data_IF_122733095595
#
_entry.id   IF_122733095595
#
_cell.length_a   1.000
_cell.length_b   1.000
_cell.length_c   1.000
_cell.angle_alpha   90.00
_cell.angle_beta   90.00
_cell.angle_gamma   90.00
#
_symmetry.space_group_name_H-M   'P 1'
#
loop_
_entity.id
_entity.type
_entity.pdbx_description
1 polymer ?
#
# COMPACT_ATOMS: atom_id res chain seq x y z
N UNK A 1 -71.02 39.98 1.49
CA UNK A 1 -70.25 41.12 2.06
C UNK A 1 -68.87 40.23 2.29
N UNK A 2 -67.75 40.66 1.00
CA UNK A 2 -66.97 41.56 1.26
C UNK A 2 -65.27 41.61 2.15
N UNK A 3 -64.93 41.23 1.43
CA UNK A 3 -63.65 41.33 2.03
C UNK A 3 -62.69 42.70 1.59
N UNK A 4 -61.56 43.18 2.92
CA UNK A 4 -61.23 44.63 2.56
C UNK A 4 -59.55 44.02 2.00
N UNK A 5 -59.02 45.29 1.38
CA UNK A 5 -57.79 45.06 0.33
C UNK A 5 -56.87 46.35 1.74
N UNK A 6 -55.07 46.04 1.25
CA UNK A 6 -54.45 46.74 1.91
C UNK A 6 -53.91 47.93 1.23
N UNK A 7 -53.39 49.16 1.70
CA UNK A 7 -53.11 50.52 1.58
C UNK A 7 -52.00 50.78 0.65
N UNK A 8 -52.10 52.03 0.03
CA UNK A 8 -51.00 52.44 -1.01
C UNK A 8 -49.93 52.83 -1.12
N UNK A 9 -48.86 53.14 -1.73
CA UNK A 9 -47.32 53.43 -1.28
C UNK A 9 -47.32 54.77 -1.77
N UNK A 10 -45.96 55.85 -1.35
CA UNK A 10 -45.72 56.87 -0.93
C UNK A 10 -45.14 57.30 -2.30
N UNK A 11 -45.02 58.49 -2.38
CA UNK A 11 -44.44 59.61 -3.68
C UNK A 11 -43.29 59.65 -3.79
N UNK A 12 -42.31 60.10 -5.06
CA UNK A 12 -40.80 60.06 -5.13
C UNK A 12 -40.50 61.76 -4.72
N UNK A 13 -39.58 62.31 -4.17
CA UNK A 13 -38.53 63.27 -4.01
C UNK A 13 -37.69 63.68 -5.40
N UNK A 14 -37.61 64.84 -5.40
CA UNK A 14 -36.93 65.99 -6.62
C UNK A 14 -36.23 66.53 -6.13
N UNK A 15 -34.73 66.24 -6.46
CA UNK A 15 -33.50 67.31 -6.89
C UNK A 15 -32.24 66.89 -7.44
N UNK A 16 -32.23 67.77 -8.14
CA UNK A 16 -31.14 67.27 -9.79
C UNK A 16 -29.25 67.31 -9.08
N UNK A 17 -29.03 66.98 -9.63
CA UNK A 17 -27.21 67.44 -9.98
C UNK A 17 -26.27 67.26 -8.62
N UNK A 18 -25.20 66.54 -8.67
CA UNK A 18 -23.93 66.30 -8.45
C UNK A 18 -23.36 65.62 -9.12
N UNK A 19 -22.10 65.60 -9.97
CA UNK A 19 -21.44 64.30 -10.29
C UNK A 19 -20.55 63.90 -9.43
N UNK A 20 -20.53 62.40 -9.72
CA UNK A 20 -19.82 61.92 -8.55
C UNK A 20 -18.44 62.02 -8.64
N UNK A 21 -17.50 62.44 -7.91
CA UNK A 21 -15.91 62.88 -7.55
C UNK A 21 -15.37 60.99 -8.20
N UNK A 22 -14.07 61.46 -8.68
CA UNK A 22 -13.81 59.62 -9.00
C UNK A 22 -13.27 59.46 -7.48
N UNK A 23 -13.30 58.15 -6.99
CA UNK A 23 -12.31 57.48 -5.97
C UNK A 23 -11.15 57.54 -6.44
N UNK A 24 -10.16 57.67 -5.99
CA UNK A 24 -8.91 57.02 -6.20
C UNK A 24 -8.91 55.76 -4.78
N UNK A 25 -8.65 54.85 -5.69
CA UNK A 25 -8.44 53.48 -5.02
C UNK A 25 -7.25 53.73 -4.06
N UNK A 26 -7.12 53.29 -2.92
CA UNK A 26 -5.52 53.08 -2.29
C UNK A 26 -4.73 51.89 -2.90
N UNK A 27 -3.70 52.48 -3.23
CA UNK A 27 -2.58 51.88 -3.50
C UNK A 27 -2.18 50.21 -3.14
N UNK A 28 -1.87 49.51 -4.73
CA UNK A 28 -2.26 47.92 -3.93
C UNK A 28 -1.03 47.41 -2.79
N UNK A 29 -1.56 46.88 -1.94
CA UNK A 29 -0.38 46.02 -1.02
C UNK A 29 0.85 45.85 -1.72
N UNK A 30 1.95 46.17 -0.64
CA UNK A 30 3.38 45.57 -1.41
C UNK A 30 3.25 44.03 -1.85
N UNK A 31 3.93 43.55 -2.99
CA UNK A 31 3.74 41.86 -2.81
C UNK A 31 4.48 41.24 -1.65
N UNK A 32 4.16 40.24 -1.74
CA UNK A 32 4.61 39.26 -0.15
C UNK A 32 6.27 39.44 -0.59
N UNK A 33 7.04 40.01 0.18
CA UNK A 33 8.35 40.00 -0.01
C UNK A 33 8.79 38.07 -0.09
N UNK A 34 8.94 37.67 -1.52
CA UNK A 34 9.54 36.29 -1.30
C UNK A 34 11.06 36.07 -0.75
N UNK A 35 10.95 35.36 0.51
CA UNK A 35 11.05 35.28 1.09
C UNK A 35 12.45 34.08 0.48
N UNK A 36 13.44 34.87 -0.06
CA UNK A 36 14.45 33.68 -0.69
C UNK A 36 15.46 33.37 0.54
N UNK A 37 15.00 32.50 0.76
CA UNK A 37 15.65 31.56 2.59
C UNK A 37 14.88 30.61 3.04
N UNK A 38 14.25 30.00 2.17
CA UNK A 38 13.46 28.62 2.33
C UNK A 38 14.78 27.58 2.63
N UNK A 39 15.51 27.81 3.03
CA UNK A 39 16.93 26.93 3.50
C UNK A 39 16.52 26.16 4.54
N UNK A 40 15.75 26.46 5.25
CA UNK A 40 15.40 25.50 6.42
C UNK A 40 14.45 24.61 6.20
N UNK A 41 14.30 23.80 5.51
CA UNK A 41 13.82 22.22 4.84
C UNK A 41 14.84 21.20 4.78
N UNK A 42 16.91 21.25 5.31
CA UNK A 42 17.32 20.18 5.04
C UNK A 42 16.85 19.03 5.55
N UNK A 43 16.31 18.17 5.13
CA UNK A 43 15.66 16.91 5.25
C UNK A 43 16.59 15.84 5.92
N UNK A 44 16.34 14.59 6.95
CA UNK A 44 17.91 14.07 7.80
C UNK A 44 17.75 13.24 6.23
N UNK A 45 19.22 13.69 5.83
CA UNK A 45 20.11 12.84 5.02
C UNK A 45 19.51 11.60 5.51
N UNK A 46 19.64 10.83 6.67
CA UNK A 46 19.81 9.55 7.67
C UNK A 46 18.75 9.42 8.30
N UNK A 47 18.44 8.33 8.27
CA UNK A 47 17.51 7.53 8.74
C UNK A 47 17.63 6.48 9.32
N UNK A 48 17.59 5.81 10.64
CA UNK A 48 18.01 5.13 11.50
C UNK A 48 16.24 4.22 12.06
N UNK A 49 16.25 3.09 11.91
CA UNK A 49 15.60 2.39 12.12
C UNK A 49 16.00 1.34 12.95
N UNK A 50 15.72 0.57 14.39
CA UNK A 50 15.92 0.03 15.13
C UNK A 50 14.65 -1.00 14.84
N UNK A 51 14.45 -2.37 15.14
CA UNK A 51 13.25 -3.14 15.61
C UNK A 51 13.62 -4.55 16.65
N UNK A 52 13.20 -4.88 17.64
CA UNK A 52 13.72 -5.79 18.51
C UNK A 52 12.30 -7.19 18.12
N UNK A 53 12.36 -8.02 17.69
CA UNK A 53 11.16 -8.92 18.01
C UNK A 53 12.16 -10.18 18.89
N UNK A 54 11.14 -10.14 19.99
CA UNK A 54 11.28 -11.30 21.49
C UNK A 54 10.84 -12.82 20.81
N UNK A 55 9.92 -13.00 19.63
CA UNK A 55 9.91 -14.18 19.48
C UNK A 55 11.54 -15.06 18.71
N UNK A 56 11.58 -14.45 17.39
CA UNK A 56 12.96 -14.71 17.06
C UNK A 56 14.09 -14.11 17.81
N UNK A 57 14.08 -13.45 19.04
CA UNK A 57 15.05 -12.83 20.07
C UNK A 57 16.25 -12.02 19.23
N UNK A 58 15.93 -11.69 17.76
CA UNK A 58 16.74 -10.82 17.13
C UNK A 58 16.42 -9.02 17.33
N UNK A 59 17.44 -8.62 16.34
CA UNK A 59 17.18 -7.04 16.51
C UNK A 59 17.58 -7.22 14.66
N UNK A 60 16.51 -5.89 14.22
CA UNK A 60 16.35 -5.73 13.10
C UNK A 60 17.34 -4.34 12.75
N UNK A 61 18.28 -3.87 12.28
CA UNK A 61 18.34 -2.45 12.18
C UNK A 61 18.71 -2.11 10.30
N UNK A 62 18.24 -0.94 10.52
CA UNK A 62 17.78 -0.35 8.83
C UNK A 62 18.01 1.00 9.12
N UNK A 63 19.23 1.25 8.35
CA UNK A 63 19.75 2.66 8.38
C UNK A 63 19.89 2.99 6.53
N UNK A 64 19.31 4.31 6.29
CA UNK A 64 19.20 4.54 4.84
C UNK A 64 19.64 5.99 4.53
N UNK A 65 20.08 6.21 3.60
CA UNK A 65 20.71 8.10 3.59
C UNK A 65 20.34 8.44 2.09
N UNK A 66 19.35 9.21 2.14
CA UNK A 66 19.33 9.93 0.75
C UNK A 66 20.35 11.00 0.10
N UNK A 67 20.86 10.94 -0.93
CA UNK A 67 21.88 11.66 -1.68
C UNK A 67 21.25 12.31 -2.64
N UNK A 68 22.05 13.45 -3.07
CA UNK A 68 21.74 14.78 -4.13
C UNK A 68 20.56 15.06 -4.24
N UNK A 69 19.92 15.60 -3.13
CA UNK A 69 18.26 16.16 -3.30
C UNK A 69 17.40 15.15 -3.48
N UNK A 70 17.61 13.78 -3.13
CA UNK A 70 16.48 12.87 -3.25
C UNK A 70 16.87 11.84 -4.58
N UNK A 71 17.76 11.98 -5.19
CA UNK A 71 18.20 11.63 -6.54
C UNK A 71 18.39 10.52 -6.87
N UNK A 72 19.25 9.79 -5.50
CA UNK A 72 19.31 8.69 -4.82
C UNK A 72 19.03 8.05 -3.65
N UNK A 73 18.87 6.92 -3.03
CA UNK A 73 19.09 6.56 -1.79
C UNK A 73 20.19 5.39 -1.42
N UNK A 74 20.77 5.27 -0.07
CA UNK A 74 21.73 4.06 0.37
C UNK A 74 20.94 3.47 1.06
N UNK A 75 20.43 2.37 1.44
CA UNK A 75 19.94 1.56 2.51
C UNK A 75 21.13 0.73 2.37
N UNK A 76 21.43 0.41 4.13
CA UNK A 76 22.34 -0.86 4.53
C UNK A 76 20.95 -1.58 5.82
N UNK A 77 20.39 -2.85 5.66
CA UNK A 77 20.47 -3.38 6.74
C UNK A 77 20.94 -4.67 7.06
N UNK A 78 20.61 -4.99 8.48
CA UNK A 78 21.57 -6.13 9.04
C UNK A 78 20.51 -6.33 10.38
N UNK A 79 20.86 -7.73 10.63
CA UNK A 79 20.73 -8.48 11.75
C UNK A 79 21.49 -8.47 12.72
N UNK A 80 21.05 -8.67 14.07
CA UNK A 80 21.88 -9.29 15.27
C UNK A 80 20.86 -10.22 16.45
N UNK A 81 21.68 -10.98 16.98
CA UNK A 81 21.00 -11.52 17.89
C UNK A 81 21.64 -11.22 19.70
N UNK A 82 21.25 -11.56 20.10
CA UNK A 82 21.56 -11.44 21.83
C UNK A 82 22.86 -11.23 22.17
N UNK A 83 23.67 -11.73 21.76
CA UNK A 83 25.41 -12.28 21.49
C UNK A 83 26.20 -10.71 20.79
N UNK A 84 25.48 -9.73 19.85
CA UNK A 84 25.71 -9.07 19.00
C UNK A 84 26.34 -9.90 17.99
N UNK A 85 26.37 -11.12 17.45
CA UNK A 85 26.49 -11.67 16.05
C UNK A 85 26.21 -11.16 15.31
N UNK A 86 26.56 -10.30 13.94
CA UNK A 86 25.61 -9.93 12.70
C UNK A 86 25.12 -10.95 12.30
N UNK A 87 24.31 -11.06 11.05
CA UNK A 87 23.73 -11.67 9.81
C UNK A 87 22.79 -10.83 9.33
N UNK A 88 22.69 -11.26 7.85
CA UNK A 88 21.72 -11.26 7.01
C UNK A 88 22.31 -9.36 6.72
N UNK A 89 23.82 -8.74 6.22
CA UNK A 89 23.80 -7.62 5.95
C UNK A 89 23.16 -7.48 4.35
N UNK A 90 23.03 -6.41 4.37
CA UNK A 90 22.05 -5.95 2.65
C UNK A 90 22.51 -4.93 2.90
N UNK A 91 22.99 -4.57 1.56
CA UNK A 91 23.19 -3.01 0.79
C UNK A 91 22.33 -2.65 -0.36
N UNK A 92 21.54 -1.59 -0.39
CA UNK A 92 20.63 -1.09 -1.61
C UNK A 92 21.22 0.07 -1.39
N UNK A 93 21.15 0.03 -3.08
CA UNK A 93 21.05 1.62 -3.57
C UNK A 93 20.04 2.01 -4.88
N UNK A 94 19.57 3.05 -4.79
CA UNK A 94 18.71 3.06 -5.45
C UNK A 94 18.24 4.32 -6.09
N UNK A 95 18.18 4.27 -7.01
CA UNK A 95 17.85 5.74 -7.85
C UNK A 95 16.71 5.57 -9.03
N UNK A 96 16.61 6.47 -9.93
CA UNK A 96 15.40 6.42 -10.72
C UNK A 96 15.61 5.54 -11.72
N UNK A 97 17.17 5.33 -12.29
CA UNK A 97 16.94 4.90 -13.61
C UNK A 97 17.70 3.29 -13.27
N UNK A 98 18.31 2.77 -12.23
CA UNK A 98 18.94 1.85 -11.52
C UNK A 98 18.93 1.92 -10.01
N UNK A 99 18.80 0.15 -9.58
CA UNK A 99 18.46 0.14 -8.71
C UNK A 99 19.29 -1.08 -8.39
N UNK A 100 20.40 -1.14 -7.03
CA UNK A 100 21.20 -2.33 -7.19
C UNK A 100 21.30 -2.94 -5.43
N UNK A 101 20.65 -4.37 -5.40
CA UNK A 101 20.01 -4.90 -4.10
C UNK A 101 21.54 -6.10 -3.72
N UNK A 102 22.55 -6.24 -3.29
CA UNK A 102 23.35 -6.33 -2.88
C UNK A 102 23.31 -7.16 -1.17
N UNK A 103 23.50 -8.79 -1.62
CA UNK A 103 23.25 -9.83 -0.14
C UNK A 103 24.61 -10.10 0.21
N UNK A 104 25.50 -9.84 1.18
CA UNK A 104 26.75 -10.21 1.43
C UNK A 104 27.04 -11.41 2.07
N UNK A 105 25.69 -11.99 2.44
CA UNK A 105 25.81 -13.47 2.88
C UNK A 105 26.16 -14.50 1.88
N UNK A 106 24.83 -14.00 0.70
CA UNK A 106 25.04 -14.74 -0.79
C UNK A 106 25.97 -14.84 -1.47
N UNK A 107 26.72 -13.59 -1.28
CA UNK A 107 27.78 -13.18 -2.77
C UNK A 107 26.96 -12.88 -3.23
N UNK A 108 25.31 -12.16 -3.94
CA UNK A 108 24.96 -12.01 -4.59
C UNK A 108 24.62 -10.74 -4.84
N UNK A 109 24.16 -9.93 -6.25
CA UNK A 109 23.42 -8.50 -6.69
C UNK A 109 22.27 -9.11 -7.65
N UNK A 110 21.07 -8.20 -7.18
CA UNK A 110 20.17 -8.24 -8.11
C UNK A 110 20.34 -6.73 -8.45
N UNK A 111 20.87 -6.76 -9.82
CA UNK A 111 20.54 -5.33 -10.84
C UNK A 111 19.55 -5.17 -11.42
N UNK A 112 19.16 -3.74 -11.50
CA UNK A 112 17.39 -3.38 -11.51
C UNK A 112 17.91 -2.24 -12.21
N UNK A 113 17.31 -1.95 -13.89
CA UNK A 113 17.79 -1.14 -14.60
C UNK A 113 16.15 -0.53 -15.02
N UNK A 114 15.82 0.71 -15.70
CA UNK A 114 14.36 1.25 -16.07
C UNK A 114 14.98 2.73 -16.81
N UNK A 115 14.53 2.49 -18.45
CA UNK A 115 14.61 3.69 -18.84
C UNK A 115 13.35 4.32 -20.02
N UNK A 116 13.32 4.96 -20.11
CA UNK A 116 12.18 5.19 -21.19
C UNK A 116 13.12 5.96 -22.56
N UNK A 117 12.74 4.63 -23.38
CA UNK A 117 12.81 4.88 -25.02
C UNK A 117 11.85 5.83 -26.05
N UNK A 118 11.00 6.48 -25.48
CA UNK A 118 10.71 7.53 -25.94
C UNK A 118 8.81 7.57 -25.28
N UNK A 119 7.83 8.67 -25.56
CA UNK A 119 7.01 8.96 -24.58
C UNK A 119 6.48 8.26 -24.06
N UNK A 120 5.69 6.85 -24.79
CA UNK A 120 5.14 5.58 -24.79
C UNK A 120 5.74 4.54 -24.32
N UNK A 121 7.13 4.31 -24.31
CA UNK A 121 7.82 2.82 -24.37
C UNK A 121 8.61 3.21 -23.76
N UNK A 122 9.12 2.17 -22.56
CA UNK A 122 9.52 2.08 -21.53
C UNK A 122 10.25 0.67 -21.44
N UNK A 123 11.59 0.93 -20.97
CA UNK A 123 12.10 -0.46 -20.61
C UNK A 123 12.87 -0.64 -19.79
N UNK A 124 12.48 -2.32 -18.67
CA UNK A 124 13.16 -2.61 -17.69
C UNK A 124 13.90 -3.54 -17.82
N UNK A 125 14.92 -4.05 -16.98
CA UNK A 125 15.81 -5.29 -16.96
C UNK A 125 15.84 -5.44 -15.13
N UNK A 126 15.73 -6.71 -15.20
CA UNK A 126 16.30 -7.16 -13.98
C UNK A 126 17.42 -8.48 -13.90
N UNK A 127 18.15 -8.39 -13.50
CA UNK A 127 19.41 -9.36 -13.20
C UNK A 127 20.01 -9.85 -11.63
N UNK A 128 19.69 -11.30 -11.81
CA UNK A 128 20.40 -11.67 -10.11
C UNK A 128 21.50 -12.14 -11.21
N UNK A 129 22.85 -11.76 -10.47
CA UNK A 129 24.02 -11.82 -11.00
C UNK A 129 24.98 -13.18 -10.54
N UNK A 130 24.83 -13.81 -9.37
CA UNK A 130 24.85 -14.89 -8.87
C UNK A 130 24.13 -16.47 -9.65
N UNK A 131 23.27 -16.22 -9.78
CA UNK A 131 21.92 -17.18 -10.82
C UNK A 131 22.19 -16.88 -12.27
N UNK A 132 22.83 -15.61 -12.92
CA UNK A 132 23.05 -15.55 -14.16
C UNK A 132 22.13 -15.80 -14.88
N UNK A 133 20.52 -15.44 -14.19
CA UNK A 133 19.41 -15.48 -14.79
C UNK A 133 18.66 -13.76 -14.30
N UNK A 134 17.33 -13.29 -15.16
CA UNK A 134 16.82 -12.31 -15.22
C UNK A 134 15.38 -11.92 -16.00
N UNK A 135 15.38 -10.69 -15.89
CA UNK A 135 14.33 -10.89 -16.92
C UNK A 135 14.44 -9.70 -17.34
N UNK A 136 13.91 -9.06 -19.13
CA UNK A 136 13.86 -8.02 -19.30
C UNK A 136 12.62 -8.04 -19.83
N UNK A 137 11.70 -6.45 -19.65
CA UNK A 137 10.84 -6.27 -20.41
C UNK A 137 10.29 -5.08 -20.92
N UNK A 138 9.79 -4.84 -22.17
CA UNK A 138 9.51 -3.65 -22.52
C UNK A 138 7.78 -3.37 -22.59
N UNK A 139 7.33 -2.22 -22.21
CA UNK A 139 6.14 -1.78 -21.47
C UNK A 139 5.53 -0.57 -23.05
N UNK A 140 4.49 -0.72 -23.85
CA UNK A 140 4.19 0.13 -24.13
C UNK A 140 2.58 0.91 -24.13
N UNK A 141 3.14 1.86 -23.78
CA UNK A 141 1.63 2.77 -23.38
C UNK A 141 0.71 2.83 -24.60
N UNK A 142 -0.30 2.76 -24.75
CA UNK A 142 -1.31 2.54 -25.74
C UNK A 142 -1.99 3.94 -25.51
N UNK A 143 -1.86 5.15 -24.77
CA UNK A 143 -3.02 5.88 -24.49
C UNK A 143 -4.10 6.11 -23.49
N UNK A 144 -4.85 7.22 -23.47
CA UNK A 144 -6.02 6.72 -22.90
C UNK A 144 -7.43 5.73 -23.31
N UNK A 145 -8.22 5.13 -22.44
CA UNK A 145 -8.35 5.26 -20.92
C UNK A 145 -7.20 4.88 -20.10
N UNK A 146 -6.31 4.26 -20.30
CA UNK A 146 -4.85 3.62 -19.68
C UNK A 146 -4.49 2.37 -20.51
N UNK A 147 -4.50 2.01 -21.78
CA UNK A 147 -3.86 0.68 -22.16
C UNK A 147 -2.42 0.45 -22.41
N UNK A 148 -2.33 -0.81 -21.87
CA UNK A 148 -0.85 -0.75 -21.67
C UNK A 148 -0.48 -2.29 -22.57
N UNK A 149 0.69 -2.00 -23.52
CA UNK A 149 1.52 -3.56 -23.69
C UNK A 149 2.43 -4.23 -22.93
N UNK A 150 2.62 -5.08 -22.55
CA UNK A 150 4.22 -5.23 -21.53
C UNK A 150 4.58 -6.71 -22.55
N UNK A 151 5.49 -6.82 -22.81
CA UNK A 151 6.69 -8.06 -23.39
C UNK A 151 7.61 -8.07 -22.34
N UNK A 152 7.32 -9.09 -21.44
CA UNK A 152 8.80 -9.61 -21.10
C UNK A 152 9.12 -10.89 -21.09
N UNK A 153 10.80 -10.95 -20.68
CA UNK A 153 11.37 -12.61 -21.13
C UNK A 153 12.46 -12.52 -20.55
N UNK A 154 12.48 -14.15 -19.87
CA UNK A 154 13.71 -14.35 -18.96
C UNK A 154 14.66 -14.26 -19.97
N UNK A 155 15.71 -14.06 -19.01
CA UNK A 155 17.09 -13.98 -19.51
C UNK A 155 18.27 -15.06 -18.57
N UNK A 156 18.97 -15.74 -19.33
CA UNK A 156 18.98 -16.33 -20.47
C UNK A 156 17.87 -16.54 -21.20
N UNK A 157 17.30 -16.68 -22.27
CA UNK A 157 16.02 -16.81 -23.07
C UNK A 157 15.69 -18.06 -22.79
N UNK A 158 14.38 -18.22 -22.44
CA UNK A 158 14.27 -19.48 -22.65
C UNK A 158 12.34 -19.84 -22.55
N UNK A 159 12.06 -20.10 -23.50
CA UNK A 159 10.53 -20.72 -23.97
C UNK A 159 10.00 -19.28 -24.89
N UNK A 160 9.21 -18.65 -25.12
CA UNK A 160 8.52 -17.61 -25.63
C UNK A 160 7.97 -16.49 -24.30
N UNK A 161 8.27 -15.34 -24.83
CA UNK A 161 8.31 -14.15 -23.79
C UNK A 161 6.76 -13.98 -23.54
N UNK A 162 6.53 -13.63 -22.30
CA UNK A 162 5.11 -13.43 -21.34
C UNK A 162 4.98 -12.05 -22.13
N UNK A 163 3.95 -11.91 -22.66
CA UNK A 163 2.45 -10.82 -23.24
C UNK A 163 1.42 -10.67 -22.04
N UNK A 164 1.61 -9.28 -21.90
CA UNK A 164 0.33 -8.89 -20.60
C UNK A 164 -0.16 -7.70 -21.51
N UNK A 165 -1.79 -7.80 -21.70
CA UNK A 165 -2.37 -6.62 -22.31
C UNK A 165 -3.26 -6.02 -20.67
N UNK A 166 -2.93 -4.52 -20.45
CA UNK A 166 -3.18 -3.75 -19.09
C UNK A 166 -4.30 -3.10 -19.89
N UNK A 167 -5.99 -2.81 -19.13
CA UNK A 167 -6.45 -2.29 -19.57
C UNK A 167 -7.52 -1.52 -18.49
N UNK A 168 -7.99 -0.43 -18.54
CA UNK A 168 -8.37 0.20 -17.42
C UNK A 168 -9.19 -0.27 -16.04
N UNK A 169 -9.63 -1.51 -16.89
CA UNK A 169 -10.90 -2.38 -15.59
C UNK A 169 -9.58 -3.59 -15.22
N UNK A 170 -8.75 -3.89 -15.49
CA UNK A 170 -7.91 -5.92 -15.62
C UNK A 170 -6.94 -5.56 -16.28
N UNK A 171 -6.20 -6.64 -16.45
CA UNK A 171 -4.89 -7.02 -17.04
C UNK A 171 -5.86 -9.04 -17.45
N UNK A 172 -4.74 -9.29 -18.70
CA UNK A 172 -4.74 -10.71 -19.39
C UNK A 172 -3.11 -10.97 -19.45
N UNK A 173 -2.49 -12.31 -19.13
CA UNK A 173 -1.63 -12.48 -19.42
C UNK A 173 -1.28 -13.90 -20.53
N UNK A 174 -0.64 -13.81 -21.07
CA UNK A 174 -0.31 -15.25 -22.05
C UNK A 174 0.99 -15.55 -21.48
N UNK A 175 1.78 -16.93 -20.72
CA UNK A 175 2.92 -16.78 -20.51
C UNK A 175 3.18 -18.44 -20.59
N UNK A 176 4.05 -19.10 -21.40
CA UNK A 176 4.30 -20.90 -21.72
C UNK A 176 5.18 -20.92 -20.02
N UNK A 177 4.30 -21.61 -19.84
CA UNK A 177 4.39 -22.89 -18.68
C UNK A 177 5.42 -23.88 -18.65
N UNK A 178 6.30 -24.36 -18.19
CA UNK A 178 6.81 -25.34 -18.03
C UNK A 178 6.35 -26.40 -16.70
N UNK A 179 5.38 -27.37 -17.90
CA UNK A 179 4.51 -28.81 -17.02
C UNK A 179 5.70 -29.49 -15.63
N UNK A 180 5.71 -30.46 -15.08
CA UNK A 180 6.39 -31.33 -14.15
C UNK A 180 6.96 -32.07 -14.64
N UNK A 181 6.15 -32.30 -16.67
CA UNK A 181 6.60 -33.65 -17.38
C UNK A 181 7.60 -32.81 -18.81
N UNK A 182 7.85 -31.69 -18.54
CA UNK A 182 8.73 -31.22 -19.51
C UNK A 182 8.08 -30.54 -20.79
N UNK A 183 6.75 -30.64 -20.47
CA UNK A 183 5.75 -30.14 -21.65
C UNK A 183 5.64 -28.86 -21.42
N UNK A 184 5.83 -28.09 -22.17
CA UNK A 184 5.40 -26.59 -22.11
C UNK A 184 4.30 -25.98 -22.72
N UNK A 185 3.52 -25.70 -21.92
CA UNK A 185 1.84 -25.31 -22.13
C UNK A 185 1.61 -23.86 -22.15
N UNK A 186 0.58 -23.06 -23.05
CA UNK A 186 0.36 -21.94 -22.68
C UNK A 186 -0.27 -21.26 -22.02
N UNK A 187 -0.33 -20.96 -20.94
CA UNK A 187 -1.06 -21.07 -19.92
C UNK A 187 -1.80 -19.02 -20.01
N UNK A 188 -3.14 -19.04 -19.40
CA UNK A 188 -3.75 -17.91 -19.50
C UNK A 188 -4.00 -17.28 -17.89
N UNK A 189 -3.59 -16.50 -17.71
CA UNK A 189 -4.26 -15.74 -16.20
C UNK A 189 -4.85 -14.07 -16.84
N UNK A 190 -5.89 -13.73 -15.48
CA UNK A 190 -6.08 -12.33 -15.75
C UNK A 190 -6.95 -11.88 -14.49
N UNK A 191 -6.79 -10.46 -14.36
CA UNK A 191 -8.11 -9.92 -13.26
C UNK A 191 -8.91 -8.76 -14.19
N UNK A 192 -10.39 -9.51 -14.02
CA UNK A 192 -10.76 -8.03 -14.27
C UNK A 192 -12.00 -7.84 -13.16
N UNK A 193 -12.17 -6.16 -13.32
CA UNK A 193 -12.88 -5.34 -12.08
C UNK A 193 -13.65 -4.63 -12.58
N UNK A 194 -14.98 -4.64 -12.16
CA UNK A 194 -16.57 -4.07 -12.59
C UNK A 194 -17.38 -3.71 -11.59
N UNK A 195 -17.66 -2.29 -11.55
CA UNK A 195 -18.50 -1.97 -10.85
C UNK A 195 -19.46 -2.68 -10.87
N UNK A 196 -20.52 -2.90 -10.22
CA UNK A 196 -21.99 -3.57 -10.13
C UNK A 196 -22.59 -3.18 -9.18
N UNK A 197 -24.27 -2.48 -9.41
CA UNK A 197 -24.38 -1.92 -8.26
C UNK A 197 -23.58 -0.83 -7.09
N UNK A 198 -23.76 -1.24 -5.91
CA UNK A 198 -22.78 -0.16 -4.50
C UNK A 198 -21.17 -1.35 -4.82
N UNK A 199 -21.02 -1.96 -5.27
CA UNK A 199 -19.70 -2.62 -4.90
C UNK A 199 -19.08 -2.97 -6.43
N UNK A 200 -17.79 -3.49 -5.72
CA UNK A 200 -17.00 -4.53 -6.87
C UNK A 200 -16.75 -5.71 -7.60
N UNK A 201 -17.02 -5.85 -8.54
CA UNK A 201 -16.78 -7.16 -8.49
C UNK A 201 -15.53 -7.39 -9.44
N UNK A 202 -14.82 -8.31 -8.83
CA UNK A 202 -13.53 -9.07 -9.31
C UNK A 202 -13.57 -10.32 -10.13
N UNK A 203 -12.93 -10.88 -10.92
CA UNK A 203 -12.87 -12.33 -11.66
C UNK A 203 -11.74 -12.08 -11.83
N UNK A 204 -10.69 -13.23 -11.22
CA UNK A 204 -9.38 -13.56 -11.10
C UNK A 204 -9.36 -14.91 -11.43
N UNK A 205 -8.54 -15.09 -12.79
CA UNK A 205 -8.27 -16.49 -13.64
C UNK A 205 -6.67 -16.61 -13.59
N UNK A 206 -6.42 -17.82 -13.00
CA UNK A 206 -5.00 -18.30 -12.53
C UNK A 206 -4.67 -19.95 -12.83
N UNK A 207 -4.21 -20.33 -13.43
CA UNK A 207 -4.05 -22.20 -13.36
C UNK A 207 -5.15 -22.97 -13.29
N UNK A 208 -6.02 -22.80 -14.21
CA UNK A 208 -7.22 -22.75 -14.06
C UNK A 208 -8.28 -22.86 -13.10
N UNK A 209 -7.91 -21.77 -12.51
CA UNK A 209 -8.69 -21.78 -10.94
C UNK A 209 -8.86 -20.48 -11.68
N UNK A 210 -10.88 -20.16 -11.57
CA UNK A 210 -11.47 -19.08 -11.71
C UNK A 210 -12.21 -18.37 -10.26
N UNK A 211 -11.32 -17.49 -8.93
CA UNK A 211 -12.24 -16.80 -8.41
C UNK A 211 -12.67 -15.65 -8.77
N UNK A 212 -14.35 -16.01 -8.78
CA UNK A 212 -14.83 -14.82 -8.32
C UNK A 212 -15.29 -13.94 -7.11
N UNK A 213 -14.79 -12.78 -6.80
CA UNK A 213 -15.30 -12.37 -5.84
C UNK A 213 -16.39 -10.34 -5.79
N UNK A 214 -17.09 -10.69 -4.80
CA UNK A 214 -17.96 -9.26 -4.59
C UNK A 214 -17.76 -8.36 -3.20
N UNK A 215 -17.45 -7.18 -3.78
CA UNK A 215 -16.97 -6.46 -2.58
C UNK A 215 -18.27 -5.23 -2.38
N UNK A 216 -18.79 -5.17 -1.33
CA UNK A 216 -19.95 -3.85 -1.49
C UNK A 216 -19.44 -3.36 0.02
N UNK A 217 -19.02 -2.36 0.17
CA UNK A 217 -18.45 -1.19 1.23
C UNK A 217 -18.81 0.45 1.36
N UNK A 218 -19.70 0.49 2.42
CA UNK A 218 -20.14 1.90 2.71
C UNK A 218 -19.01 1.99 4.34
N UNK A 219 -20.02 3.53 4.92
CA UNK A 219 -18.88 3.87 6.32
C UNK A 219 -18.99 2.89 7.53
N UNK A 220 -19.52 1.87 7.33
CA UNK A 220 -20.44 1.17 8.25
C UNK A 220 -20.03 -0.75 8.25
N UNK A 221 -19.72 -0.62 7.37
CA UNK A 221 -19.94 -2.28 6.77
C UNK A 221 -19.13 -2.36 5.27
N UNK A 222 -18.71 -3.92 5.41
CA UNK A 222 -18.68 -4.05 3.90
C UNK A 222 -18.64 -5.88 3.95
N UNK A 223 -19.19 -5.98 3.05
CA UNK A 223 -19.53 -7.25 2.72
C UNK A 223 -19.11 -8.11 1.04
N UNK A 224 -17.99 -9.73 1.28
CA UNK A 224 -17.36 -9.79 0.97
C UNK A 224 -17.51 -11.17 0.42
N UNK A 225 -18.50 -11.56 -0.32
CA UNK A 225 -18.53 -13.07 -1.02
C UNK A 225 -17.49 -13.40 -2.28
N UNK A 226 -17.40 -14.94 -2.08
CA UNK A 226 -16.44 -15.09 -2.94
C UNK A 226 -16.42 -16.72 -3.44
N UNK A 227 -16.46 -16.64 -4.46
CA UNK A 227 -16.41 -18.77 -5.10
C UNK A 227 -15.20 -18.69 -5.92
N UNK A 228 -14.93 -20.06 -5.76
CA UNK A 228 -13.56 -20.63 -6.57
C UNK A 228 -14.45 -21.51 -7.68
N UNK A 229 -13.72 -21.49 -8.66
CA UNK A 229 -14.11 -22.29 -9.58
C UNK A 229 -13.23 -22.92 -10.57
N UNK A 230 -12.96 -24.32 -11.06
CA UNK A 230 -14.29 -25.49 -10.71
C UNK A 230 -14.46 -25.69 -9.24
N UNK A 231 -13.32 -25.97 -8.34
CA UNK A 231 -13.98 -26.18 -6.66
C UNK A 231 -15.32 -25.88 -6.28
N UNK A 232 -15.95 -24.98 -6.37
CA UNK A 232 -17.34 -24.53 -6.13
C UNK A 232 -16.78 -23.86 -4.87
N UNK A 233 -15.44 -23.79 -4.41
CA UNK A 233 -15.08 -23.09 -3.23
C UNK A 233 -15.65 -22.10 -2.19
N UNK A 234 -16.97 -21.71 -1.75
CA UNK A 234 -17.52 -20.86 -0.76
C UNK A 234 -16.62 -19.97 0.10
N UNK A 235 -16.29 -18.99 0.31
CA UNK A 235 -16.43 -17.84 1.42
C UNK A 235 -16.91 -16.45 0.88
N UNK A 236 -17.13 -16.07 2.76
CA UNK A 236 -18.11 -15.01 3.11
C UNK A 236 -16.96 -14.16 4.16
N UNK A 237 -16.77 -12.96 3.65
CA UNK A 237 -16.36 -12.11 5.06
C UNK A 237 -17.47 -11.28 4.86
N UNK A 238 -17.17 -10.33 6.20
CA UNK A 238 -17.74 -9.02 6.44
C UNK A 238 -16.73 -8.21 7.74
N UNK A 239 -17.12 -6.97 7.46
CA UNK A 239 -16.57 -6.35 8.51
C UNK A 239 -17.39 -5.01 8.88
N UNK A 240 -18.06 -5.06 10.37
CA UNK A 240 -18.63 -3.77 10.87
C UNK A 240 -17.73 -2.81 11.40
N UNK A 241 -18.13 -1.62 11.28
CA UNK A 241 -17.75 -0.18 12.09
C UNK A 241 -18.94 -0.33 13.17
N UNK A 242 -19.11 -0.46 14.51
CA UNK A 242 -19.83 0.01 15.52
C UNK A 242 -19.74 1.59 15.88
N UNK A 243 -18.47 1.69 15.68
CA UNK A 243 -18.36 3.58 16.02
C UNK A 243 -16.96 3.53 15.68
N UNK A 244 -16.54 4.69 15.08
CA UNK A 244 -15.07 5.36 14.95
C UNK A 244 -13.99 4.37 15.17
N UNK A 245 -13.87 4.24 16.37
CA UNK A 245 -13.26 3.56 17.30
C UNK A 245 -13.35 1.80 17.16
N UNK A 246 -14.37 1.65 17.10
CA UNK A 246 -14.87 -0.27 17.08
C UNK A 246 -15.32 -0.52 15.91
N UNK A 247 -14.43 -1.57 14.96
CA UNK A 247 -14.58 -2.31 14.00
C UNK A 247 -14.01 -3.96 14.26
N UNK A 248 -15.22 -4.88 13.98
CA UNK A 248 -15.47 -6.20 13.59
C UNK A 248 -14.81 -6.84 12.43
N UNK A 249 -14.45 -7.93 12.25
CA UNK A 249 -14.39 -8.39 10.81
C UNK A 249 -14.08 -9.76 11.45
N UNK A 250 -14.53 -10.09 10.15
CA UNK A 250 -15.16 -11.87 10.46
C UNK A 250 -15.18 -12.53 8.61
N UNK A 251 -14.44 -13.53 9.13
CA UNK A 251 -14.33 -14.66 7.61
C UNK A 251 -14.38 -15.94 7.74
N UNK A 252 -14.93 -16.61 6.76
CA UNK A 252 -15.74 -18.26 7.39
C UNK A 252 -15.60 -18.52 5.78
N UNK A 253 -14.87 -19.96 5.49
CA UNK A 253 -15.23 -21.36 4.21
C UNK A 253 -15.71 -21.58 4.29
N UNK A 254 -16.75 -22.38 3.44
CA UNK A 254 -17.87 -23.51 3.75
C UNK A 254 -17.80 -24.51 3.54
N UNK A 255 -15.94 -25.03 3.02
CA UNK A 255 -15.35 -25.85 2.44
C UNK A 255 -15.23 -26.64 3.38
N UNK A 256 -14.22 -25.99 4.11
CA UNK A 256 -13.10 -26.64 5.53
C UNK A 256 -13.81 -25.98 6.69
N UNK A 257 -14.68 -25.46 6.75
CA UNK A 257 -15.49 -24.75 7.63
C UNK A 257 -15.03 -24.02 8.96
N UNK A 258 -13.50 -23.21 8.30
CA UNK A 258 -12.43 -22.18 8.57
C UNK A 258 -13.48 -21.55 8.97
N UNK A 259 -12.98 -20.53 10.24
CA UNK A 259 -13.35 -18.81 10.26
C UNK A 259 -11.95 -18.54 11.22
N UNK A 260 -12.39 -16.81 10.85
CA UNK A 260 -11.73 -16.09 12.02
C UNK A 260 -12.53 -14.88 12.09
N UNK A 261 -11.97 -14.63 12.94
CA UNK A 261 -13.29 -12.78 13.54
C UNK A 261 -11.65 -12.25 14.30
N UNK A 262 -11.98 -10.74 14.49
CA UNK A 262 -10.86 -10.10 14.98
C UNK A 262 -11.74 -8.84 14.96
N UNK A 263 -11.53 -8.39 16.22
CA UNK A 263 -12.15 -7.16 17.09
C UNK A 263 -10.78 -5.95 16.88
N UNK A 264 -11.17 -5.15 16.80
CA UNK A 264 -10.19 -3.77 16.45
C UNK A 264 -10.83 -2.52 17.56
N UNK A 265 -10.38 -2.27 18.54
CA UNK A 265 -10.53 -1.18 19.06
C UNK A 265 -10.02 0.15 18.68
N UNK A 266 -9.55 1.40 18.89
CA UNK A 266 -8.88 2.51 18.68
C UNK A 266 -8.88 3.62 19.63
N UNK A 267 -8.20 3.96 20.89
CA UNK A 267 -7.94 5.08 21.40
C UNK A 267 -7.44 5.93 21.37
N UNK A 268 -7.89 6.77 20.51
CA UNK A 268 -7.35 8.45 20.27
C UNK A 268 -6.40 8.22 18.92
N UNK A 269 -5.54 8.54 19.10
CA UNK A 269 -4.33 8.65 17.92
C UNK A 269 -3.45 7.12 18.34
N UNK A 270 -2.48 7.15 19.88
CA UNK A 270 -1.99 6.59 19.97
C UNK A 270 -2.18 5.09 20.69
N UNK A 271 -2.99 4.49 20.74
CA UNK A 271 -3.32 3.11 21.06
C UNK A 271 -4.54 2.17 20.21
N UNK A 272 -4.04 1.58 20.24
CA UNK A 272 -4.68 -0.20 19.51
C UNK A 272 -4.94 -0.97 20.12
N UNK A 273 -5.93 -1.51 20.36
CA UNK A 273 -6.24 -3.09 20.93
C UNK A 273 -6.74 -3.89 19.53
N UNK A 274 -6.26 -4.84 19.13
CA UNK A 274 -7.21 -5.91 18.28
C UNK A 274 -6.90 -7.12 19.23
N UNK A 275 -8.10 -7.82 18.98
CA UNK A 275 -7.86 -9.59 19.42
C UNK A 275 -8.65 -9.79 17.69
N UNK A 276 -7.97 -11.39 18.31
CA UNK A 276 -8.97 -12.23 17.14
C UNK A 276 -8.75 -13.86 17.61
N UNK A 277 -9.24 -14.75 16.88
CA UNK A 277 -9.48 -16.09 16.88
C UNK A 277 -9.14 -16.38 15.32
N UNK A 278 -8.61 -17.39 14.90
CA UNK A 278 -8.29 -18.07 13.82
C UNK A 278 -8.66 -20.02 13.99
N UNK A 279 -9.78 -20.60 13.54
CA UNK A 279 -10.15 -21.53 13.73
C UNK A 279 -9.00 -22.93 12.78
N UNK A 280 -8.52 -22.44 12.12
CA UNK A 280 -7.79 -23.05 11.17
C UNK A 280 -6.17 -23.32 12.17
N UNK A 281 -5.43 -22.42 12.44
CA UNK A 281 -4.80 -23.10 13.28
C UNK A 281 -4.97 -22.68 14.96
N UNK A 282 -6.00 -22.50 14.95
CA UNK A 282 -7.09 -22.83 16.45
C UNK A 282 -6.17 -21.95 17.09
N UNK A 283 -5.77 -20.65 17.05
CA UNK A 283 -5.42 -19.82 17.86
C UNK A 283 -5.93 -18.75 18.45
N UNK A 284 -5.85 -18.10 19.69
CA UNK A 284 -6.79 -16.99 19.96
C UNK A 284 -5.12 -15.97 19.97
N UNK A 285 -5.62 -14.80 19.70
CA UNK A 285 -4.12 -13.87 19.66
C UNK A 285 -4.51 -12.23 20.09
N UNK A 286 -4.21 -11.28 21.10
CA UNK A 286 -4.69 -10.08 21.00
C UNK A 286 -3.34 -9.57 21.29
N UNK A 287 -3.48 -8.31 20.35
CA UNK A 287 -2.43 -7.25 20.57
C UNK A 287 -2.74 -5.79 20.87
N UNK A 288 -1.56 -4.97 21.16
CA UNK A 288 -1.82 -3.46 22.24
C UNK A 288 -0.26 -3.34 21.01
N UNK A 289 -1.19 -1.99 20.01
CA UNK A 289 -0.05 -1.18 19.51
C UNK A 289 -0.61 0.22 20.23
N UNK A 290 1.35 0.75 20.82
CA UNK A 290 1.16 1.84 21.22
C UNK A 290 2.07 3.04 20.47
N UNK A 291 1.73 4.44 20.13
CA UNK A 291 2.04 5.07 19.43
C UNK A 291 1.34 6.14 18.06
N UNK A 292 1.51 6.81 17.54
CA UNK A 292 0.58 7.53 16.77
C UNK A 292 0.47 6.62 15.36
N UNK A 293 -0.73 6.49 14.91
CA UNK A 293 -0.79 5.31 13.73
C UNK A 293 -0.78 6.65 12.71
N UNK A 294 -1.48 7.56 12.25
CA UNK A 294 -1.44 8.48 11.78
C UNK A 294 -0.09 9.51 11.46
N UNK A 295 0.54 9.43 12.33
CA UNK A 295 1.65 10.71 12.31
C UNK A 295 2.32 10.58 11.20
N UNK A 296 2.60 11.53 10.37
CA UNK A 296 3.52 11.66 9.22
C UNK A 296 5.09 11.24 9.76
N UNK A 297 5.78 11.07 9.08
CA UNK A 297 7.70 10.83 9.33
C UNK A 297 8.03 12.13 9.26
N UNK A 298 7.21 13.00 8.83
CA UNK A 298 7.41 14.78 8.52
C UNK A 298 7.32 15.22 9.87
N UNK A 299 6.50 14.98 10.81
CA UNK A 299 6.01 15.78 12.15
C UNK A 299 6.81 15.23 13.19
N UNK A 300 7.19 14.02 13.81
CA UNK A 300 8.58 14.03 14.78
C UNK A 300 9.50 12.89 14.49
N UNK A 301 11.05 13.68 14.48
CA UNK A 301 11.61 12.79 14.07
C UNK A 301 12.16 11.88 15.48
N UNK A 302 11.42 11.44 16.19
CA UNK A 302 11.27 10.49 16.82
C UNK A 302 10.35 9.84 17.25
N UNK A 303 10.43 8.52 16.59
CA UNK A 303 8.79 7.48 16.71
C UNK A 303 9.41 5.93 17.44
N UNK A 304 8.39 6.02 18.24
CA UNK A 304 9.05 4.62 18.94
C UNK A 304 7.27 3.57 18.58
N UNK A 305 7.50 2.61 18.35
CA UNK A 305 5.91 1.70 18.37
C UNK A 305 6.23 0.70 19.24
N UNK A 306 5.30 -0.02 19.85
CA UNK A 306 5.39 -1.18 20.82
C UNK A 306 4.34 -1.73 20.54
N UNK A 307 4.81 -3.37 20.07
CA UNK A 307 3.20 -3.95 20.08
C UNK A 307 3.80 -5.42 21.11
N UNK A 308 2.28 -5.56 21.85
CA UNK A 308 2.24 -6.40 22.50
C UNK A 308 1.78 -7.38 21.47
N UNK A 309 1.75 -9.07 21.69
CA UNK A 309 1.05 -9.93 21.23
C UNK A 309 1.06 -11.27 22.20
N UNK A 310 -0.09 -11.70 23.03
CA UNK A 310 -0.26 -12.97 23.83
C UNK A 310 -1.10 -13.68 22.27
N UNK A 311 -0.42 -15.11 22.35
CA UNK A 311 -0.88 -16.32 21.83
C UNK A 311 -1.54 -17.65 22.73
N UNK A 312 -2.55 -17.74 22.31
CA UNK A 312 -3.11 -18.88 23.05
C UNK A 312 -3.56 -20.07 22.36
N UNK A 313 -3.18 -21.05 22.31
CA UNK A 313 -3.16 -22.43 21.65
C UNK A 313 -4.58 -22.96 21.98
N UNK A 314 -5.70 -23.60 21.16
CA UNK A 314 -6.69 -24.07 21.66
C UNK A 314 -6.74 -25.30 22.70
N UNK A 315 -5.17 -25.96 21.96
CA UNK A 315 -4.93 -27.45 22.13
C UNK A 315 -4.42 -27.66 23.50
N UNK A 316 -3.52 -26.54 23.99
CA UNK A 316 -2.60 -26.25 24.92
C UNK A 316 -2.10 -24.89 25.43
N UNK A 317 -3.22 -24.21 26.68
CA UNK A 317 -2.93 -23.49 27.14
C UNK A 317 -1.49 -23.41 27.68
N UNK A 318 -0.84 -23.91 28.14
CA UNK A 318 0.45 -24.08 28.82
C UNK A 318 1.32 -23.78 27.57
N UNK A 319 1.15 -24.10 26.59
CA UNK A 319 1.85 -23.02 25.58
C UNK A 319 1.99 -21.60 24.85
N UNK A 320 0.77 -21.33 25.89
CA UNK A 320 0.48 -19.40 25.79
C UNK A 320 1.96 -18.91 25.85
N UNK A 321 1.96 -18.03 24.39
CA UNK A 321 3.50 -17.15 24.42
C UNK A 321 2.95 -15.79 24.15
N UNK A 322 3.49 -15.09 25.41
CA UNK A 322 3.69 -13.48 25.02
C UNK A 322 4.76 -13.22 24.31
N UNK A 323 4.56 -12.43 23.03
CA UNK A 323 5.32 -12.00 22.32
C UNK A 323 5.81 -10.67 22.78
N UNK A 324 6.15 -9.88 22.18
CA UNK A 324 6.75 -8.77 22.04
C UNK A 324 7.67 -7.54 20.61
N UNK A 325 7.25 -6.89 20.37
CA UNK A 325 8.19 -6.28 19.03
C UNK A 325 8.24 -4.53 19.25
N UNK A 326 9.36 -4.00 19.30
CA UNK A 326 10.02 -2.70 19.55
C UNK A 326 10.38 -2.28 18.24
N UNK A 327 9.89 -1.18 17.58
CA UNK A 327 10.37 -0.52 17.00
C UNK A 327 10.69 0.90 16.66
N UNK A 328 11.99 1.28 16.81
CA UNK A 328 12.11 2.68 16.97
C UNK A 328 12.81 3.23 15.71
N UNK A 329 12.38 4.18 15.68
CA UNK A 329 13.10 5.15 14.07
C UNK A 329 13.45 6.55 14.99
N UNK A 330 14.50 6.77 14.28
CA UNK A 330 15.10 8.50 14.25
C UNK A 330 15.23 8.68 12.92
N UNK A 331 15.10 10.39 12.57
CA UNK A 331 15.23 10.62 11.04
C UNK A 331 16.13 12.32 11.85
N UNK A 332 17.16 11.91 11.14
CA UNK A 332 18.70 12.36 11.56
C UNK A 332 18.78 13.86 10.59
#
# INVERSE_FOLDING_TARGET
MAESSPPPPLPPSPNHMVPPIPHTDPPPPPPPRSCKTCLLSKRPKLRVTSEFDSDTSLFFHKVSCKLLDSFAKFKLSFQNNNKGELSQPQFAFTSKLLSIHYDLEEHNALVKGSFDLGPNLHFKAAHDVKAHQGEVAMVADLGDPGYALEISSPVPTVGVPRATLKFPLGEVSLEEKEEEELRRTLSVSGVVKSQLMNGLCTAQFSDEDLKLRYCYKDEALSIIPSISLPSNALSFAFKRRFTPSNKLSYWYNFDTNNWSTVYKHTYGKDFKFKAGYDSEVRLGWASLWVGDEGGNAKTAPMKMKVQFMLQVPQDDIKTSALMFRVKKRWDI
#
